data_IF_326262906927
#
_entry.id   IF_326262906927
#
_cell.length_a   1.000
_cell.length_b   1.000
_cell.length_c   1.000
_cell.angle_alpha   90.00
_cell.angle_beta   90.00
_cell.angle_gamma   90.00
#
_symmetry.space_group_name_H-M   'P 1'
#
loop_
_entity.id
_entity.type
_entity.pdbx_description
1 polymer ?
#
# COMPACT_ATOMS: atom_id res chain seq x y z
N UNK A 1 -8.82 0.57 -19.53
CA UNK A 1 -7.17 1.09 -19.05
C UNK A 1 -7.50 1.26 -18.03
N UNK A 2 -7.71 2.21 -16.97
CA UNK A 2 -8.09 2.25 -16.01
C UNK A 2 -8.81 1.67 -15.18
N UNK A 3 -9.01 0.98 -15.38
CA UNK A 3 -10.07 -0.30 -14.39
C UNK A 3 -9.13 -1.53 -14.15
N UNK A 4 -8.45 -1.53 -15.28
CA UNK A 4 -7.16 -2.76 -14.98
C UNK A 4 -5.85 -2.33 -14.59
N UNK A 5 -5.59 -0.96 -14.71
CA UNK A 5 -4.65 -0.11 -13.47
C UNK A 5 -5.05 -0.93 -12.03
N UNK A 6 -6.16 -0.42 -11.99
CA UNK A 6 -6.54 -0.72 -10.45
C UNK A 6 -6.98 -2.02 -10.22
N UNK A 7 -7.41 -2.91 -10.95
CA UNK A 7 -7.11 -4.48 -11.03
C UNK A 7 -5.49 -4.74 -10.48
N UNK A 8 -4.61 -4.74 -10.99
CA UNK A 8 -3.53 -4.88 -11.13
C UNK A 8 -2.85 -3.87 -9.25
N UNK A 9 -3.56 -3.17 -9.40
CA UNK A 9 -2.81 -2.05 -7.58
C UNK A 9 -3.78 -3.19 -6.44
N UNK A 10 -5.08 -3.71 -6.64
CA UNK A 10 -5.62 -4.81 -5.85
C UNK A 10 -4.72 -5.70 -5.64
N UNK A 11 -4.21 -7.07 -6.87
CA UNK A 11 -4.11 -7.87 -7.04
C UNK A 11 -2.55 -7.72 -6.49
N UNK A 12 -1.77 -6.39 -6.43
CA UNK A 12 -0.65 -6.11 -5.85
C UNK A 12 -0.24 -6.00 -4.66
N UNK A 13 -1.41 -5.11 -3.83
CA UNK A 13 -1.39 -5.02 -2.51
C UNK A 13 -1.97 -6.32 -1.65
N UNK A 14 -2.56 -7.07 -2.69
CA UNK A 14 -3.77 -8.25 -1.55
C UNK A 14 -1.97 -9.70 -1.66
N UNK A 15 -1.74 -9.64 -2.99
CA UNK A 15 -0.64 -10.21 -3.34
C UNK A 15 0.52 -10.20 -2.06
N UNK A 16 0.86 -8.65 -1.90
CA UNK A 16 2.13 -8.73 -0.66
C UNK A 16 1.85 -8.27 1.08
N UNK A 17 0.59 -8.06 1.12
CA UNK A 17 -0.17 -8.31 2.54
C UNK A 17 -1.00 -9.58 2.81
N UNK A 18 -1.14 -10.22 1.84
CA UNK A 18 -1.97 -11.74 2.40
C UNK A 18 -0.97 -12.28 1.74
N UNK A 19 -0.32 -12.61 0.91
CA UNK A 19 0.69 -13.82 0.65
C UNK A 19 1.83 -13.69 1.01
N UNK A 20 2.81 -13.11 0.31
CA UNK A 20 4.23 -12.35 0.96
C UNK A 20 4.36 -12.40 2.33
N UNK A 21 3.69 -10.63 2.82
CA UNK A 21 4.21 -10.59 4.33
C UNK A 21 4.14 -12.09 5.25
N UNK A 22 2.61 -12.90 5.42
CA UNK A 22 2.98 -14.12 6.15
C UNK A 22 3.42 -15.28 5.77
N UNK A 23 4.14 -15.24 4.55
CA UNK A 23 4.66 -16.31 4.01
C UNK A 23 6.32 -16.26 4.92
N UNK A 24 6.70 -14.82 4.52
CA UNK A 24 7.75 -14.63 5.34
C UNK A 24 8.14 -14.84 6.80
N UNK A 25 7.23 -14.29 7.63
CA UNK A 25 6.96 -14.40 8.55
C UNK A 25 6.78 -16.00 9.18
N UNK A 26 6.02 -17.18 8.80
CA UNK A 26 6.01 -18.65 9.14
C UNK A 26 7.62 -19.10 8.20
N UNK A 27 8.25 -18.63 7.20
CA UNK A 27 9.64 -19.64 7.05
C UNK A 27 10.42 -19.08 6.81
N UNK A 28 10.85 -17.79 7.61
CA UNK A 28 12.31 -17.49 7.98
C UNK A 28 12.42 -17.20 10.13
N UNK A 29 13.33 -16.96 10.30
CA UNK A 29 13.69 -16.57 11.59
C UNK A 29 13.18 -15.06 11.56
N UNK A 30 12.79 -14.50 13.19
CA UNK A 30 12.30 -13.59 13.56
C UNK A 30 13.14 -12.40 12.69
N UNK A 31 14.57 -12.52 12.66
CA UNK A 31 15.81 -11.23 12.90
C UNK A 31 15.64 -11.60 10.89
N UNK A 32 15.35 -13.04 10.48
CA UNK A 32 15.46 -12.62 8.65
C UNK A 32 14.37 -12.36 8.13
N UNK A 33 13.04 -12.60 9.00
CA UNK A 33 12.06 -11.88 8.68
C UNK A 33 12.20 -10.62 8.17
N UNK A 34 12.58 -10.13 9.58
CA UNK A 34 12.56 -8.31 10.33
C UNK A 34 13.14 -7.97 9.05
N UNK A 35 14.48 -8.37 9.42
CA UNK A 35 15.65 -7.65 7.68
C UNK A 35 14.64 -7.49 6.71
N UNK A 36 13.84 -8.71 6.01
CA UNK A 36 13.56 -9.07 4.78
C UNK A 36 12.29 -7.36 4.84
N UNK A 37 11.24 -7.55 6.01
CA UNK A 37 10.43 -6.78 5.88
C UNK A 37 10.46 -5.32 5.52
N UNK A 38 11.81 -4.73 6.58
CA UNK A 38 12.21 -3.28 6.36
C UNK A 38 12.76 -2.85 5.16
N UNK A 39 13.34 -3.77 4.51
CA UNK A 39 13.87 -3.99 2.77
C UNK A 39 12.34 -3.67 1.70
N UNK A 40 11.47 -4.79 1.97
CA UNK A 40 10.17 -4.91 0.84
C UNK A 40 9.36 -3.75 1.08
N UNK A 41 9.09 -3.46 2.08
CA UNK A 41 8.12 -2.13 2.45
C UNK A 41 8.26 -1.05 1.75
N UNK A 42 9.37 -0.37 2.10
CA UNK A 42 9.42 1.02 1.14
C UNK A 42 9.48 0.81 -0.30
N UNK A 43 9.74 -0.62 -1.25
CA UNK A 43 9.82 -0.72 -2.36
C UNK A 43 8.33 -1.49 -2.69
N UNK A 44 7.79 -1.76 -2.33
CA UNK A 44 6.30 -2.13 -2.33
C UNK A 44 5.30 -0.63 -2.11
N UNK A 45 5.71 0.32 -0.99
CA UNK A 45 4.99 1.53 -1.00
C UNK A 45 5.11 2.45 -2.10
N UNK A 46 6.36 2.67 -3.00
CA UNK A 46 6.97 3.43 -3.71
C UNK A 46 6.25 2.64 -5.24
N UNK A 47 6.22 1.56 -5.39
CA UNK A 47 5.63 0.59 -6.39
C UNK A 47 4.34 0.99 -6.95
N UNK A 48 3.34 0.93 -5.72
CA UNK A 48 1.92 1.02 -5.57
C UNK A 48 1.79 2.91 -6.00
N UNK A 49 2.53 3.72 -5.30
CA UNK A 49 2.40 4.49 -5.53
C UNK A 49 2.94 5.50 -7.06
N UNK A 50 3.78 5.02 -7.71
CA UNK A 50 4.73 4.93 -9.34
C UNK A 50 3.47 4.35 -10.19
N UNK A 51 2.19 3.40 -9.91
CA UNK A 51 1.54 3.06 -9.79
C UNK A 51 0.20 3.75 -10.51
N UNK A 52 0.31 4.51 -9.04
CA UNK A 52 -1.07 5.76 -9.04
C UNK A 52 -0.84 6.51 -9.42
N UNK A 53 0.31 7.07 -9.27
CA UNK A 53 1.06 8.01 -10.47
C UNK A 53 0.49 8.07 -11.65
N UNK A 54 0.97 7.36 -12.40
CA UNK A 54 0.30 6.53 -13.64
C UNK A 54 -1.47 6.24 -13.73
N UNK A 55 -2.37 6.20 -12.91
CA UNK A 55 -3.15 6.25 -13.30
C UNK A 55 -3.91 7.28 -12.66
N UNK A 56 -3.44 8.69 -12.54
CA UNK A 56 -3.35 9.97 -11.98
C UNK A 56 -3.49 10.46 -13.97
N UNK A 57 -2.22 10.23 -14.63
CA UNK A 57 -2.18 10.89 -15.95
C UNK A 57 -3.02 10.03 -16.90
N UNK A 58 -3.70 8.95 -16.35
CA UNK A 58 -4.84 8.17 -17.97
C UNK A 58 -6.19 8.35 -17.08
N UNK A 59 -6.67 9.35 -16.07
CA UNK A 59 -7.70 9.30 -15.36
C UNK A 59 -8.09 11.03 -15.99
N UNK A 60 -7.91 10.66 -17.28
CA UNK A 60 -8.51 12.61 -17.98
C UNK A 60 -9.97 12.66 -18.11
N UNK A 61 -10.55 11.68 -18.24
CA UNK A 61 -12.16 11.73 -18.00
C UNK A 61 -12.98 10.94 -17.19
N UNK A 62 -11.73 10.99 -16.06
CA UNK A 62 -12.48 10.34 -14.88
C UNK A 62 -12.48 10.85 -13.74
N UNK A 63 -13.41 11.57 -12.98
CA UNK A 63 -13.28 12.21 -11.41
C UNK A 63 -12.95 11.10 -10.70
N UNK A 64 -13.72 10.17 -10.83
CA UNK A 64 -13.62 9.84 -9.60
C UNK A 64 -11.79 8.19 -9.83
N UNK A 65 -11.44 8.00 -11.04
CA UNK A 65 -10.25 7.75 -11.30
C UNK A 65 -9.26 8.10 -10.81
N UNK A 66 -9.50 9.94 -11.07
CA UNK A 66 -8.24 10.72 -10.39
C UNK A 66 -8.45 10.71 -8.68
N UNK A 67 -9.75 10.96 -8.30
CA UNK A 67 -9.43 10.78 -6.58
C UNK A 67 -9.14 9.77 -6.24
N UNK A 68 -9.66 8.51 -7.03
CA UNK A 68 -8.75 7.20 -5.88
C UNK A 68 -7.40 7.28 -6.21
N UNK A 69 -7.23 7.50 -7.39
CA UNK A 69 -5.30 7.19 -7.58
C UNK A 69 -4.60 8.61 -6.74
N UNK A 70 -5.26 9.63 -6.75
CA UNK A 70 -4.39 10.64 -5.83
C UNK A 70 -5.07 10.55 -4.56
N UNK A 71 -5.71 9.99 -4.20
CA UNK A 71 -5.85 9.20 -2.43
C UNK A 71 -5.05 8.09 -2.32
N UNK A 72 -4.51 7.23 -3.39
CA UNK A 72 -3.69 5.89 -2.97
C UNK A 72 -2.23 6.50 -3.13
N UNK A 73 -1.91 7.42 -3.81
CA UNK A 73 -0.31 8.08 -3.84
C UNK A 73 0.04 8.80 -2.68
N UNK A 74 -1.41 9.91 -2.28
CA UNK A 74 -0.85 10.20 -0.67
C UNK A 74 -0.81 9.09 0.36
N UNK A 75 -1.53 8.28 0.25
CA UNK A 75 -1.65 7.31 1.34
C UNK A 75 -0.07 6.34 1.11
N UNK A 76 0.07 5.87 -0.11
CA UNK A 76 1.90 5.38 0.08
C UNK A 76 3.07 6.42 0.05
N UNK A 77 2.44 7.63 0.14
CA UNK A 77 3.67 8.65 -0.06
C UNK A 77 3.83 8.81 1.85
N UNK A 78 2.66 8.99 2.17
CA UNK A 78 2.62 8.70 4.09
C UNK A 78 3.40 7.48 4.14
N UNK A 79 2.96 6.41 3.86
CA UNK A 79 3.44 5.03 4.20
C UNK A 79 4.44 5.08 4.36
N UNK A 80 5.41 5.74 3.10
CA UNK A 80 6.87 5.52 2.79
C UNK A 80 7.74 6.31 3.79
N UNK A 81 7.16 7.29 3.80
CA UNK A 81 7.63 8.52 5.36
C UNK A 81 7.65 8.05 6.75
N UNK A 82 7.07 6.91 7.10
CA UNK A 82 6.58 6.11 8.19
C UNK A 82 7.33 4.73 8.29
N UNK A 83 8.16 4.66 7.53
CA UNK A 83 8.80 3.38 7.56
C UNK A 83 10.55 3.55 8.46
N UNK A 84 11.29 4.48 8.27
CA UNK A 84 12.05 4.89 8.62
C UNK A 84 11.53 4.84 10.52
N UNK A 85 10.31 5.45 10.60
CA UNK A 85 10.27 6.08 12.23
C UNK A 85 9.28 4.73 12.54
N UNK A 86 8.85 4.09 12.14
CA UNK A 86 8.52 2.61 12.64
C UNK A 86 9.11 1.70 13.06
N UNK A 87 10.46 1.55 11.96
CA UNK A 87 11.64 0.64 12.22
C UNK A 87 12.24 1.57 13.35
N UNK A 88 12.79 2.41 13.73
CA UNK A 88 13.15 3.11 14.84
C UNK A 88 12.71 2.95 16.10
N UNK A 89 11.30 2.69 16.06
CA UNK A 89 10.27 2.71 17.31
C UNK A 89 10.84 1.24 17.37
N UNK A 90 10.63 0.15 16.71
CA UNK A 90 10.98 -1.31 16.83
C UNK A 90 12.49 -1.43 17.69
N UNK A 91 13.53 -0.86 16.77
CA UNK A 91 14.31 -1.00 17.43
C UNK A 91 14.73 -0.14 18.61
N UNK A 92 13.68 0.62 18.97
CA UNK A 92 14.27 1.19 20.20
C UNK A 92 13.35 0.70 21.60
N UNK A 93 12.49 -0.40 21.49
CA UNK A 93 11.40 -1.02 22.34
C UNK A 93 10.43 -0.35 22.68
N UNK A 94 9.84 0.82 21.96
CA UNK A 94 8.87 1.74 21.87
C UNK A 94 7.29 1.11 21.39
N UNK A 95 7.22 -0.08 22.16
CA UNK A 95 5.93 -1.06 21.61
C UNK A 95 4.68 0.05 21.19
N UNK A 96 4.63 0.88 21.90
CA UNK A 96 3.12 1.84 21.59
C UNK A 96 3.17 2.45 20.37
N UNK A 97 4.48 2.82 20.02
CA UNK A 97 4.44 4.09 18.98
C UNK A 97 4.63 3.29 17.78
N UNK A 98 5.68 2.25 18.19
CA UNK A 98 5.48 0.75 16.77
C UNK A 98 3.96 0.12 16.75
N UNK A 99 2.77 0.01 17.62
CA UNK A 99 2.10 -0.27 17.10
C UNK A 99 0.94 0.65 16.70
N UNK A 100 1.42 1.90 17.20
CA UNK A 100 0.16 2.95 16.40
C UNK A 100 0.77 3.75 14.62
N UNK A 101 1.93 3.49 14.83
CA UNK A 101 2.38 3.83 13.52
C UNK A 101 2.13 2.14 12.64
N UNK A 102 2.18 1.35 12.95
CA UNK A 102 2.30 -0.13 12.08
C UNK A 102 0.77 0.07 11.64
N UNK A 103 -0.24 0.10 12.95
CA UNK A 103 -1.60 0.18 11.97
C UNK A 103 -2.10 1.15 11.25
N UNK A 104 -1.12 2.44 11.37
CA UNK A 104 -2.04 3.60 10.69
C UNK A 104 -1.03 3.25 9.02
N UNK A 105 -0.04 2.44 8.95
CA UNK A 105 0.24 2.24 7.48
C UNK A 105 -0.29 0.77 6.81
N UNK A 106 -1.17 0.17 7.60
CA UNK A 106 -1.63 -1.04 7.35
C UNK A 106 -3.24 -0.38 7.19
N UNK A 107 -3.96 0.46 7.58
CA UNK A 107 -5.07 1.24 7.87
C UNK A 107 -5.00 1.76 6.34
N UNK A 108 -4.02 2.84 5.44
CA UNK A 108 -4.14 3.57 4.90
C UNK A 108 -3.82 2.63 3.43
N UNK A 109 -2.81 1.34 3.79
CA UNK A 109 -3.06 0.53 2.66
C UNK A 109 -4.15 -0.14 2.32
N UNK A 110 -5.15 -0.30 3.29
CA UNK A 110 -6.75 -0.88 3.29
C UNK A 110 -7.47 0.18 3.11
N UNK A 111 -7.39 1.27 3.13
CA UNK A 111 -8.19 2.48 2.50
C UNK A 111 -7.65 2.48 0.70
N UNK A 112 -6.81 2.34 0.70
CA UNK A 112 -6.41 2.23 -0.94
C UNK A 112 -7.13 1.46 -1.79
N UNK A 113 -6.86 0.00 -1.30
CA UNK A 113 -7.67 -1.46 -1.88
C UNK A 113 -8.84 -1.38 -1.80
N UNK A 114 -9.76 -0.70 -0.76
CA UNK A 114 -11.32 -0.26 -0.39
C UNK A 114 -11.49 0.43 -1.98
N UNK A 115 -10.87 1.67 -2.29
CA UNK A 115 -11.18 2.43 -2.71
C UNK A 115 -10.97 2.12 -4.42
N UNK A 116 -10.01 1.51 -4.72
CA UNK A 116 -9.62 0.47 -5.88
C UNK A 116 -10.94 -0.51 -6.00
N UNK A 117 -10.85 -1.32 -5.32
CA UNK A 117 -12.29 -2.39 -5.37
C UNK A 117 -13.67 -1.38 -5.85
N UNK A 118 -14.05 -0.47 -4.94
CA UNK A 118 -15.28 0.43 -5.23
C UNK A 118 -15.04 0.84 -6.78
N UNK A 119 -13.70 1.64 -7.28
CA UNK A 119 -13.75 1.74 -8.49
C UNK A 119 -13.62 0.94 -9.25
N UNK A 120 -13.34 0.01 -9.25
CA UNK A 120 -13.82 -1.28 -10.48
C UNK A 120 -15.18 -1.91 -10.61
N UNK A 121 -15.81 -2.01 -9.10
CA UNK A 121 -17.28 -2.35 -9.15
C UNK A 121 -18.30 -1.80 -9.73
N UNK A 122 -17.71 -0.42 -9.15
CA UNK A 122 -19.03 1.38 -8.84
C UNK A 122 -18.92 2.06 -10.27
N UNK A 123 -17.73 2.52 -10.00
CA UNK A 123 -17.71 3.61 -10.75
C UNK A 123 -17.25 3.51 -12.19
N UNK A 124 -16.11 2.32 -12.30
CA UNK A 124 -15.91 2.18 -13.88
C UNK A 124 -16.84 1.78 -15.07
N UNK A 125 -17.83 1.24 -14.78
CA UNK A 125 -19.02 1.24 -15.65
C UNK A 125 -19.89 2.30 -16.14
N UNK A 126 -19.18 3.32 -15.48
CA UNK A 126 -19.49 5.38 -15.48
C UNK A 126 -18.95 5.70 -16.80
N UNK A 127 -18.08 5.25 -17.19
CA UNK A 127 -17.09 5.84 -17.81
C UNK A 127 -16.36 5.06 -19.10
#
# INVERSE_FOLDING_TARGET
MLRNLSIVLCTIVLFQSVVIAPAINVSLSVEAAATFLRFIWPIFFVLVGVLSLLGLLLSRNSKHGRAVNLLTLACMFVNWLLVPVINNAMDADDMNTWAALHITTVGLTLLSLVFHLIFIFRWSKSV
#
